data_IF_594750139249
#
_entry.id   IF_594750139249
#
_cell.length_a   1.000
_cell.length_b   1.000
_cell.length_c   1.000
_cell.angle_alpha   90.00
_cell.angle_beta   90.00
_cell.angle_gamma   90.00
#
_symmetry.space_group_name_H-M   'P 1'
#
loop_
_entity.id
_entity.type
_entity.pdbx_description
1 polymer ?
#
# COMPACT_ATOMS: atom_id res chain seq x y z
N UNK A 1 -12.62 -19.60 8.56
CA UNK A 1 -13.12 -19.84 7.20
C UNK A 1 -11.73 -18.57 6.44
N UNK A 2 -10.73 -19.34 6.36
CA UNK A 2 -9.87 -18.59 6.01
C UNK A 2 -9.33 -18.25 4.35
N UNK A 3 -9.63 -17.13 3.45
CA UNK A 3 -9.26 -17.76 2.14
C UNK A 3 -8.39 -17.91 1.77
N UNK A 4 -7.83 -19.09 1.23
CA UNK A 4 -6.59 -19.08 0.55
C UNK A 4 -6.29 -18.66 -0.88
N UNK A 5 -5.49 -17.57 -0.59
CA UNK A 5 -5.48 -16.81 -2.08
C UNK A 5 -4.46 -17.59 -2.65
N UNK A 6 -4.69 -18.01 -3.96
CA UNK A 6 -3.56 -18.83 -4.40
C UNK A 6 -2.96 -17.89 -5.53
N UNK A 7 -1.61 -18.08 -5.72
CA UNK A 7 -0.77 -17.46 -6.91
C UNK A 7 -1.31 -18.23 -8.37
N UNK A 8 -0.79 -17.45 -9.57
CA UNK A 8 -1.23 -17.61 -10.65
C UNK A 8 -0.29 -19.00 -10.95
N UNK A 9 0.90 -18.98 -10.12
CA UNK A 9 1.69 -20.24 -10.61
C UNK A 9 1.21 -21.85 -9.31
N UNK A 10 0.04 -22.00 -9.27
CA UNK A 10 -0.25 -22.98 -8.65
C UNK A 10 0.36 -23.54 -7.27
N UNK A 11 1.59 -23.21 -6.73
CA UNK A 11 2.19 -23.31 -5.56
C UNK A 11 1.60 -22.74 -4.52
N UNK A 12 1.19 -23.67 -3.91
CA UNK A 12 0.51 -23.19 -2.17
C UNK A 12 1.99 -22.06 -1.72
N UNK A 13 1.48 -20.98 -1.16
CA UNK A 13 2.75 -20.06 -0.47
C UNK A 13 2.26 -20.69 0.94
N UNK A 14 3.13 -21.41 1.02
CA UNK A 14 3.31 -21.77 2.41
C UNK A 14 3.55 -20.94 3.84
N UNK A 15 2.56 -20.78 4.80
CA UNK A 15 2.64 -20.10 6.29
C UNK A 15 4.01 -19.59 6.54
N UNK A 16 4.82 -19.95 6.46
CA UNK A 16 6.34 -19.72 7.00
C UNK A 16 6.95 -18.75 5.74
N UNK A 17 6.75 -19.15 4.24
CA UNK A 17 6.89 -17.95 3.10
C UNK A 17 6.57 -16.77 3.19
N UNK A 18 5.12 -16.87 3.84
CA UNK A 18 4.61 -15.48 4.36
C UNK A 18 4.94 -14.80 5.35
N UNK A 19 5.19 -15.61 6.91
CA UNK A 19 5.89 -15.16 7.52
C UNK A 19 7.33 -14.41 7.50
N UNK A 20 8.12 -14.97 6.63
CA UNK A 20 9.45 -14.49 6.32
C UNK A 20 9.30 -13.13 5.42
N UNK A 21 8.56 -12.90 4.63
CA UNK A 21 8.10 -12.15 3.32
C UNK A 21 7.28 -10.59 4.75
N UNK A 22 6.91 -11.05 5.41
CA UNK A 22 6.13 -10.09 6.35
C UNK A 22 7.03 -9.63 7.23
N UNK A 23 8.24 -10.51 8.14
CA UNK A 23 9.40 -9.95 8.32
C UNK A 23 10.71 -8.97 7.58
N UNK A 24 10.47 -9.27 6.47
CA UNK A 24 11.56 -8.80 5.50
C UNK A 24 10.74 -7.05 5.16
N UNK A 25 9.71 -6.77 4.95
CA UNK A 25 9.11 -5.93 4.93
C UNK A 25 9.03 -4.94 6.13
N UNK A 26 8.88 -5.81 7.47
CA UNK A 26 8.92 -4.72 8.66
C UNK A 26 10.38 -4.27 8.75
N UNK A 27 11.33 -5.42 8.61
CA UNK A 27 12.45 -4.86 8.66
C UNK A 27 13.24 -3.56 7.78
N UNK A 28 12.75 -3.48 6.47
CA UNK A 28 12.78 -2.46 5.26
C UNK A 28 12.23 -1.64 5.98
N UNK A 29 11.25 -1.38 6.68
CA UNK A 29 9.57 -0.52 6.79
C UNK A 29 10.81 0.11 8.23
N UNK A 30 11.39 -0.09 8.74
CA UNK A 30 11.35 -0.06 10.27
C UNK A 30 12.53 1.11 9.99
N UNK A 31 13.80 0.20 8.60
CA UNK A 31 14.93 1.15 8.12
C UNK A 31 14.46 2.60 7.74
N UNK A 32 13.19 2.51 6.40
CA UNK A 32 12.82 3.80 5.92
C UNK A 32 12.25 4.13 6.72
N UNK A 33 11.44 4.47 7.87
CA UNK A 33 11.12 5.24 9.28
C UNK A 33 11.79 5.46 9.96
N UNK A 34 13.18 5.02 10.24
CA UNK A 34 14.28 5.58 11.05
C UNK A 34 15.02 6.52 10.48
N UNK A 35 15.02 6.44 9.27
CA UNK A 35 15.76 7.19 8.09
C UNK A 35 14.93 8.81 7.77
N UNK A 36 13.82 8.63 7.77
CA UNK A 36 12.59 9.64 7.71
C UNK A 36 12.51 10.25 9.06
N UNK A 37 12.67 9.86 10.13
CA UNK A 37 13.12 10.04 11.77
C UNK A 37 14.41 10.96 11.89
N UNK A 38 15.72 10.71 10.85
CA UNK A 38 16.62 11.54 11.30
C UNK A 38 16.60 12.66 11.40
N UNK A 39 16.87 13.66 12.24
CA UNK A 39 16.96 14.97 12.16
C UNK A 39 18.79 15.67 12.14
N UNK A 40 19.42 14.74 12.11
CA UNK A 40 21.17 15.40 11.42
C UNK A 40 22.07 15.09 12.02
N UNK A 41 23.24 15.76 12.20
CA UNK A 41 24.96 15.32 12.71
C UNK A 41 24.42 14.89 14.67
N UNK A 42 23.75 15.61 15.10
CA UNK A 42 23.28 15.05 16.58
C UNK A 42 22.81 13.82 16.91
N UNK A 43 22.40 13.49 15.83
CA UNK A 43 21.42 12.20 16.05
C UNK A 43 22.04 11.00 16.52
N UNK A 44 21.83 9.79 17.27
CA UNK A 44 22.17 8.93 17.69
C UNK A 44 21.11 8.29 17.69
N UNK A 45 21.20 6.65 17.10
CA UNK A 45 20.51 5.54 16.17
C UNK A 45 19.63 5.38 17.49
N UNK A 46 19.82 5.38 18.65
CA UNK A 46 19.07 4.58 19.53
C UNK A 46 18.08 5.99 19.92
N UNK A 47 18.31 7.10 19.46
CA UNK A 47 17.50 8.51 20.29
C UNK A 47 16.69 8.65 18.91
N UNK A 48 17.00 8.07 17.35
CA UNK A 48 15.73 8.40 16.48
C UNK A 48 14.86 7.37 16.62
N UNK A 49 15.48 5.62 16.98
CA UNK A 49 14.71 4.45 17.74
C UNK A 49 13.41 4.91 18.64
N UNK A 50 14.22 5.54 19.65
CA UNK A 50 13.01 6.00 21.10
C UNK A 50 11.90 6.87 20.23
N UNK A 51 12.56 7.63 19.83
CA UNK A 51 11.29 8.83 19.43
C UNK A 51 10.40 8.11 18.47
N UNK A 52 10.66 7.29 17.62
CA UNK A 52 9.98 6.46 16.41
C UNK A 52 8.85 5.94 17.10
N UNK A 53 9.51 4.63 17.85
CA UNK A 53 8.79 4.25 19.06
C UNK A 53 7.53 4.80 19.66
N UNK A 54 8.45 5.87 20.16
CA UNK A 54 7.44 6.82 20.71
C UNK A 54 6.00 7.41 20.07
N UNK A 55 6.36 7.81 18.34
CA UNK A 55 5.63 8.19 18.03
C UNK A 55 4.69 7.45 16.78
N UNK A 56 5.24 6.02 17.12
CA UNK A 56 4.27 5.29 16.38
C UNK A 56 3.59 4.21 17.19
N UNK A 57 3.81 4.08 18.72
CA UNK A 57 3.16 3.42 19.78
C UNK A 57 3.53 1.92 19.59
N UNK A 58 4.72 1.61 19.41
CA UNK A 58 5.90 0.39 19.19
C UNK A 58 6.26 0.54 20.15
N UNK A 59 7.00 -1.03 20.85
CA UNK A 59 8.13 -0.85 21.88
C UNK A 59 9.50 -0.90 21.67
N UNK A 60 10.44 0.44 21.67
CA UNK A 60 11.96 0.51 20.94
C UNK A 60 12.48 -0.76 21.06
N UNK A 61 12.56 -1.63 22.46
CA UNK A 61 13.29 -3.09 22.30
C UNK A 61 12.73 -3.85 20.93
N UNK A 62 11.47 -3.74 21.01
CA UNK A 62 10.66 -4.65 19.31
C UNK A 62 11.40 -3.98 18.04
N UNK A 63 11.43 -2.46 18.11
CA UNK A 63 12.55 -2.25 16.99
C UNK A 63 13.91 -2.55 16.56
N UNK A 64 14.44 -2.88 18.19
CA UNK A 64 15.32 -2.65 18.21
C UNK A 64 15.88 -4.38 17.72
N UNK A 65 14.70 -5.09 17.98
CA UNK A 65 15.03 -6.75 17.44
C UNK A 65 14.53 -6.54 15.83
N UNK A 66 13.81 -5.95 15.28
CA UNK A 66 13.82 -6.08 13.77
C UNK A 66 15.36 -5.36 12.80
N UNK A 67 15.81 -4.94 13.58
CA UNK A 67 16.85 -4.28 13.24
C UNK A 67 18.19 -5.28 13.47
N UNK A 68 18.22 -5.45 14.42
CA UNK A 68 19.86 -6.40 14.77
C UNK A 68 19.30 -7.72 14.76
N UNK A 69 18.24 -8.23 14.85
CA UNK A 69 17.89 -9.20 15.51
C UNK A 69 17.22 -10.23 14.80
N UNK A 70 16.84 -9.69 13.25
CA UNK A 70 16.05 -10.19 12.19
C UNK A 70 16.06 -11.91 12.27
N UNK A 71 17.47 -12.32 12.49
CA UNK A 71 17.59 -13.51 12.52
C UNK A 71 17.21 -14.52 13.43
N UNK A 72 16.71 -14.16 14.59
CA UNK A 72 16.38 -14.43 16.08
C UNK A 72 14.54 -14.18 16.02
N UNK A 73 14.26 -13.83 14.68
CA UNK A 73 12.36 -13.85 14.46
C UNK A 73 12.12 -14.98 13.21
N UNK A 74 11.06 -15.63 13.63
CA UNK A 74 10.20 -16.43 12.67
C UNK A 74 9.54 -15.53 12.17
N UNK A 75 8.34 -14.24 12.84
CA UNK A 75 7.30 -13.87 12.09
C UNK A 75 7.69 -12.45 13.29
N UNK A 76 6.26 -11.66 12.87
CA UNK A 76 5.83 -10.13 13.28
C UNK A 76 4.33 -9.90 13.57
N UNK A 77 4.79 -9.63 14.80
CA UNK A 77 3.63 -9.11 15.62
C UNK A 77 2.48 -8.37 14.28
N UNK A 78 1.15 -9.12 14.07
CA UNK A 78 0.01 -8.47 13.17
C UNK A 78 0.02 -6.83 13.70
N UNK A 79 0.09 -6.35 14.58
CA UNK A 79 -0.02 -5.15 15.28
C UNK A 79 1.17 -4.49 15.43
N UNK A 80 2.55 -5.06 15.57
CA UNK A 80 3.51 -4.14 14.97
C UNK A 80 3.62 -3.93 13.34
N UNK A 81 3.20 -4.92 12.37
CA UNK A 81 3.22 -4.66 11.29
C UNK A 81 2.46 -3.64 10.65
N UNK A 82 1.16 -3.37 11.42
CA UNK A 82 0.45 -2.68 10.91
C UNK A 82 0.53 -0.88 11.38
N UNK A 83 1.31 -1.02 12.29
CA UNK A 83 1.39 0.17 12.98
C UNK A 83 3.16 0.73 11.97
N UNK A 84 4.11 0.05 12.10
CA UNK A 84 4.71 -0.06 10.70
C UNK A 84 4.38 0.94 9.09
N UNK A 85 3.20 0.04 8.95
CA UNK A 85 2.70 0.14 7.70
C UNK A 85 1.75 1.63 8.11
N UNK A 86 1.09 2.07 8.86
CA UNK A 86 0.31 3.20 8.79
C UNK A 86 1.35 4.29 9.00
N UNK A 87 2.76 4.35 10.13
CA UNK A 87 3.80 5.41 10.07
C UNK A 87 4.07 5.40 8.65
N UNK A 88 4.16 4.26 7.97
CA UNK A 88 5.21 4.67 6.40
C UNK A 88 4.21 5.49 6.03
N UNK A 89 2.88 5.98 5.84
CA UNK A 89 1.66 6.33 5.06
C UNK A 89 1.54 7.61 5.97
N UNK A 90 1.86 7.92 7.53
CA UNK A 90 2.02 9.46 8.10
C UNK A 90 3.20 10.38 7.54
N UNK A 91 4.31 9.41 7.56
CA UNK A 91 5.81 9.60 6.95
C UNK A 91 5.78 10.45 6.16
N UNK A 92 4.74 9.95 4.59
CA UNK A 92 4.37 10.37 3.39
C UNK A 92 5.77 9.43 2.69
N UNK A 93 6.37 8.32 3.18
CA UNK A 93 7.16 7.44 2.28
C UNK A 93 6.27 6.76 1.49
N UNK A 94 4.81 5.87 1.53
CA UNK A 94 3.99 5.93 0.40
C UNK A 94 3.05 6.85 0.41
N UNK A 95 3.39 6.69 -0.92
CA UNK A 95 2.56 7.68 -1.72
C UNK A 95 1.03 7.15 -2.15
N UNK A 96 0.21 8.17 -1.50
CA UNK A 96 -1.35 7.41 -1.48
C UNK A 96 -1.64 6.47 -3.09
N UNK A 97 -1.76 5.12 -2.66
CA UNK A 97 -2.50 3.80 -3.20
C UNK A 97 -3.28 4.25 -3.57
N UNK A 98 -3.91 4.89 -2.84
CA UNK A 98 -5.52 5.49 -2.98
C UNK A 98 -5.45 6.02 -4.12
N UNK A 99 -4.87 7.08 -4.40
CA UNK A 99 -5.16 7.93 -5.60
C UNK A 99 -4.98 7.57 -6.91
N UNK A 100 -4.11 5.87 -7.04
CA UNK A 100 -3.61 5.23 -8.15
C UNK A 100 -5.31 4.26 -8.50
N UNK A 101 -5.32 3.77 -7.10
CA UNK A 101 -6.52 3.34 -7.35
C UNK A 101 -8.53 3.65 -7.72
N UNK A 102 -8.27 5.01 -6.88
CA UNK A 102 -9.19 5.79 -7.95
C UNK A 102 -8.78 6.59 -8.68
N UNK A 103 -7.94 6.79 -9.41
CA UNK A 103 -7.79 6.42 -10.85
C UNK A 103 -8.46 5.78 -11.86
N UNK A 104 -7.79 4.61 -11.34
CA UNK A 104 -8.40 3.22 -11.78
C UNK A 104 -10.02 3.02 -12.02
N UNK A 105 -10.42 3.27 -11.25
CA UNK A 105 -11.98 3.40 -10.95
C UNK A 105 -12.83 4.19 -11.91
N UNK A 106 -12.10 5.30 -11.37
CA UNK A 106 -12.53 6.57 -12.58
C UNK A 106 -12.21 6.62 -13.66
N UNK A 107 -11.05 6.18 -14.48
CA UNK A 107 -10.71 5.74 -16.21
C UNK A 107 -12.24 4.16 -16.30
N UNK A 108 -12.11 3.51 -15.48
CA UNK A 108 -13.03 2.39 -16.08
C UNK A 108 -14.47 2.75 -15.79
N UNK A 109 -14.95 4.07 -15.25
CA UNK A 109 -16.26 4.60 -15.13
C UNK A 109 -16.42 5.29 -16.38
N UNK A 110 -15.44 6.13 -16.89
CA UNK A 110 -15.42 6.89 -18.33
C UNK A 110 -15.19 5.88 -19.38
N UNK A 111 -14.34 4.92 -18.93
CA UNK A 111 -14.58 3.88 -20.45
C UNK A 111 -16.07 3.18 -20.68
N UNK A 112 -16.68 3.09 -19.27
CA UNK A 112 -17.94 2.74 -19.77
C UNK A 112 -19.41 3.17 -19.80
N UNK A 113 -18.99 5.05 -19.50
CA UNK A 113 -19.97 6.24 -20.08
C UNK A 113 -19.50 6.37 -21.55
N UNK A 114 -18.17 6.08 -21.69
CA UNK A 114 -18.42 6.54 -23.57
C UNK A 114 -18.51 5.44 -24.19
N UNK A 115 -18.50 3.94 -23.76
CA UNK A 115 -19.34 2.61 -24.44
C UNK A 115 -20.98 3.45 -24.66
N UNK A 116 -21.69 3.90 -23.70
CA UNK A 116 -23.23 3.80 -23.27
C UNK A 116 -23.33 4.83 -24.15
N UNK A 117 -22.99 5.73 -24.64
CA UNK A 117 -22.86 7.40 -25.10
C UNK A 117 -22.96 6.60 -26.70
N UNK A 118 -22.31 5.61 -27.18
CA UNK A 118 -21.58 5.32 -27.96
C UNK A 118 -23.07 4.57 -28.48
N UNK A 119 -23.69 3.63 -27.98
CA UNK A 119 -24.46 3.01 -27.83
C UNK A 119 -25.49 4.05 -28.14
N UNK A 120 -26.07 4.81 -27.31
CA UNK A 120 -27.30 5.82 -27.33
C UNK A 120 -26.88 6.87 -28.84
N UNK A 121 -25.73 7.07 -29.29
CA UNK A 121 -25.93 7.44 -30.76
C UNK A 121 -26.25 6.57 -31.48
N UNK A 122 -25.82 5.25 -31.39
CA UNK A 122 -26.64 4.23 -32.78
C UNK A 122 -27.79 4.33 -32.66
N UNK A 123 -28.13 4.17 -31.20
CA UNK A 123 -29.48 3.79 -31.37
C UNK A 123 -30.93 4.70 -31.30
N UNK A 124 -29.96 5.92 -31.71
CA UNK A 124 -30.54 7.47 -32.08
C UNK A 124 -31.09 7.82 -33.04
N UNK A 125 -30.14 7.19 -33.84
CA UNK A 125 -30.15 7.42 -35.66
C UNK A 125 -29.37 8.75 -36.48
N UNK A 126 -29.76 9.04 -37.33
CA UNK A 126 -28.94 10.16 -38.05
C UNK A 126 -30.73 11.05 -37.89
N UNK A 127 -30.26 12.19 -37.05
CA UNK A 127 -30.81 13.40 -37.17
C UNK A 127 -31.57 13.82 -38.63
N UNK A 128 -32.42 13.58 -39.52
CA UNK A 128 -33.08 14.09 -40.63
C UNK A 128 -33.06 15.28 -40.71
N UNK A 129 -32.19 16.16 -41.32
CA UNK A 129 -32.13 17.67 -41.47
C UNK A 129 -33.29 17.48 -42.58
N UNK A 130 -34.81 18.01 -42.05
CA UNK A 130 -36.08 18.79 -43.03
C UNK A 130 -35.34 19.81 -43.77
N UNK A 131 -34.94 19.79 -44.81
CA UNK A 131 -34.50 20.81 -45.32
C UNK A 131 -36.13 21.55 -45.84
N UNK A 132 -36.73 22.61 -45.65
CA UNK A 132 -37.63 23.34 -46.12
C UNK A 132 -37.30 24.08 -47.06
N UNK A 133 -37.58 23.51 -48.43
CA UNK A 133 -37.69 23.99 -49.74
C UNK A 133 -38.40 25.20 -49.78
N UNK A 134 -38.43 26.22 -50.27
CA UNK A 134 -39.39 27.72 -50.14
C UNK A 134 -40.37 27.83 -51.73
#
# INVERSE_FOLDING_TARGET
MSGKRVSENGKRVSEDDMSSAALSEATKWTKELMDAEWQGRGDKENLVRYRLAKNIGVRESYLYRLQYKKQEMTDVRGSVYRALMLARQLYGIVAASGEAAYEKEKALADARNSKMAGLAAAVAGPKIQRTMSK
#
